data_IF_831857247797
#
_entry.id   IF_831857247797
#
_cell.length_a   1.000
_cell.length_b   1.000
_cell.length_c   1.000
_cell.angle_alpha   90.00
_cell.angle_beta   90.00
_cell.angle_gamma   90.00
#
_symmetry.space_group_name_H-M   'P 1'
#
loop_
_entity.id
_entity.type
_entity.pdbx_description
1 polymer ?
#
# COMPACT_ATOMS: atom_id res chain seq x y z
N UNK A 1 -3.20 -8.47 22.63
CA UNK A 1 -4.77 -8.93 22.98
C UNK A 1 -4.62 -10.27 22.29
N UNK A 2 -5.66 -11.17 22.68
CA UNK A 2 -5.78 -12.48 22.17
C UNK A 2 -6.78 -12.23 21.14
N UNK A 3 -6.65 -12.96 19.93
CA UNK A 3 -7.35 -12.60 18.85
C UNK A 3 -7.77 -14.14 18.46
N UNK A 4 -8.56 -14.82 18.33
CA UNK A 4 -8.82 -16.54 17.48
C UNK A 4 -8.97 -16.14 16.61
N UNK A 5 -8.56 -16.65 15.10
CA UNK A 5 -8.54 -16.62 14.00
C UNK A 5 -8.67 -18.32 12.94
N UNK A 6 -9.30 -17.97 12.42
CA UNK A 6 -9.68 -19.52 11.39
C UNK A 6 -8.58 -19.55 10.26
N UNK A 7 -7.84 -20.14 10.24
CA UNK A 7 -6.80 -20.86 9.08
C UNK A 7 -6.88 -22.19 8.74
N UNK A 8 -6.50 -22.33 7.19
CA UNK A 8 -6.68 -24.24 6.54
C UNK A 8 -5.70 -24.57 7.35
N UNK A 9 -5.42 -25.79 7.25
CA UNK A 9 -4.75 -26.73 7.81
C UNK A 9 -3.34 -26.61 7.19
N UNK A 10 -3.11 -26.41 6.04
CA UNK A 10 -2.51 -26.51 4.99
C UNK A 10 -1.53 -25.14 4.78
N UNK A 11 -2.17 -24.03 5.79
CA UNK A 11 -1.58 -22.36 5.86
C UNK A 11 -1.04 -22.74 7.53
N UNK A 12 -2.05 -23.16 8.09
CA UNK A 12 -1.15 -23.89 9.30
C UNK A 12 0.18 -24.42 9.45
N UNK A 13 0.25 -25.45 8.65
CA UNK A 13 1.65 -26.15 8.57
C UNK A 13 2.71 -25.69 8.01
N UNK A 14 2.67 -24.64 7.17
CA UNK A 14 3.30 -24.08 6.42
C UNK A 14 3.89 -22.70 7.36
N UNK A 15 3.26 -22.28 8.31
CA UNK A 15 3.40 -21.14 9.01
C UNK A 15 3.82 -21.51 10.32
N UNK A 16 3.90 -23.37 10.92
CA UNK A 16 4.76 -23.72 11.72
C UNK A 16 6.25 -23.93 11.29
N UNK A 17 6.37 -24.17 9.93
CA UNK A 17 7.65 -24.81 8.89
C UNK A 17 8.46 -23.81 9.07
N UNK A 18 7.50 -22.73 8.73
CA UNK A 18 8.53 -21.46 8.59
C UNK A 18 9.03 -20.83 10.37
N UNK A 19 7.86 -20.90 10.98
CA UNK A 19 8.47 -20.42 12.55
C UNK A 19 9.95 -21.41 12.72
N UNK A 20 9.42 -22.78 12.36
CA UNK A 20 10.58 -23.57 12.80
C UNK A 20 12.11 -23.20 12.42
N UNK A 21 11.90 -22.98 11.31
CA UNK A 21 13.32 -22.25 10.30
C UNK A 21 13.70 -21.64 11.04
N UNK A 22 13.30 -20.61 11.79
CA UNK A 22 13.52 -19.10 12.27
C UNK A 22 13.56 -19.43 13.60
N UNK A 23 13.77 -20.68 13.61
CA UNK A 23 13.84 -20.73 15.29
C UNK A 23 12.70 -20.13 16.45
N UNK A 24 11.86 -20.02 15.91
CA UNK A 24 10.52 -19.25 16.80
C UNK A 24 9.75 -20.72 17.41
N UNK A 25 9.28 -20.31 18.42
CA UNK A 25 8.71 -21.26 19.51
C UNK A 25 7.20 -21.51 18.59
N UNK A 26 6.76 -20.77 17.81
CA UNK A 26 5.41 -20.92 16.98
C UNK A 26 5.13 -19.88 15.90
N UNK A 27 4.39 -19.94 14.92
CA UNK A 27 3.79 -18.61 14.02
C UNK A 27 3.26 -17.75 14.41
N UNK A 28 3.27 -16.98 15.74
CA UNK A 28 2.33 -15.72 16.24
C UNK A 28 3.26 -14.52 15.88
N UNK A 29 4.23 -14.22 15.73
CA UNK A 29 5.34 -13.11 15.49
C UNK A 29 4.97 -13.58 13.72
N UNK A 30 5.19 -14.48 12.85
CA UNK A 30 4.96 -14.49 11.60
C UNK A 30 3.35 -13.81 11.07
N UNK A 31 2.86 -14.23 11.88
CA UNK A 31 1.36 -13.87 11.70
C UNK A 31 0.98 -12.13 11.79
N UNK A 32 1.61 -11.93 12.56
CA UNK A 32 1.47 -10.24 13.19
C UNK A 32 2.63 -9.56 12.26
N UNK A 33 3.99 -9.83 11.76
CA UNK A 33 4.53 -9.37 10.92
C UNK A 33 3.86 -9.51 9.61
N UNK A 34 2.83 -10.47 9.22
CA UNK A 34 2.20 -10.42 7.87
C UNK A 34 1.11 -9.58 7.76
N UNK A 35 0.29 -9.09 8.98
CA UNK A 35 -1.06 -8.85 9.41
C UNK A 35 -0.37 -7.01 9.23
N UNK A 36 0.84 -6.41 9.77
CA UNK A 36 1.13 -4.89 9.63
C UNK A 36 1.23 -5.19 8.44
N UNK A 37 2.25 -5.63 7.34
CA UNK A 37 2.41 -5.35 5.81
C UNK A 37 1.40 -5.59 5.44
N UNK A 38 0.71 -6.43 5.52
CA UNK A 38 -1.20 -6.61 4.41
C UNK A 38 -1.44 -4.87 4.50
N UNK A 39 -1.56 -4.20 6.22
CA UNK A 39 -2.54 -3.02 6.58
C UNK A 39 -1.73 -1.98 5.70
N UNK A 40 0.18 -2.01 6.27
CA UNK A 40 0.78 -0.60 5.49
C UNK A 40 0.81 -0.87 4.07
N UNK A 41 0.31 -1.95 3.48
CA UNK A 41 0.70 -2.00 1.59
C UNK A 41 -0.81 -1.25 1.54
N UNK A 42 -2.42 -2.27 2.22
CA UNK A 42 -3.24 -1.50 2.29
C UNK A 42 -3.44 0.27 2.08
N UNK A 43 -3.09 0.78 2.99
CA UNK A 43 -2.97 2.18 3.61
C UNK A 43 -2.30 2.73 2.12
N UNK A 44 -1.09 2.18 2.05
CA UNK A 44 -0.29 3.12 0.62
C UNK A 44 -1.21 2.41 -0.22
N UNK A 45 -1.93 1.91 -0.81
CA UNK A 45 -2.89 1.54 -2.19
C UNK A 45 -3.60 2.75 -1.91
N UNK A 46 -4.29 2.93 -0.42
CA UNK A 46 -5.37 4.19 -0.64
C UNK A 46 -5.08 5.44 -0.87
N UNK A 47 -4.36 5.62 -0.23
CA UNK A 47 -3.37 7.27 -0.16
C UNK A 47 -3.67 7.92 -1.74
N UNK A 48 -2.57 7.41 -2.73
CA UNK A 48 -2.39 7.35 -3.81
C UNK A 48 -3.63 8.11 -5.05
N UNK A 49 -4.59 6.88 -4.92
CA UNK A 49 -6.26 6.76 -4.84
C UNK A 49 -7.30 8.10 -4.63
N UNK A 50 -6.63 8.26 -3.40
CA UNK A 50 -7.17 8.93 -2.72
C UNK A 50 -7.59 10.41 -3.11
N UNK A 51 -5.75 10.57 -3.18
CA UNK A 51 -5.23 12.14 -3.53
C UNK A 51 -5.66 12.27 -4.88
N UNK A 52 -4.92 11.48 -5.87
CA UNK A 52 -5.88 11.78 -7.04
C UNK A 52 -7.27 11.63 -7.24
N UNK A 53 -7.97 11.39 -6.70
CA UNK A 53 -9.50 11.58 -6.60
C UNK A 53 -9.78 12.78 -5.91
N UNK A 54 -9.12 13.11 -4.58
CA UNK A 54 -9.41 14.08 -4.43
C UNK A 54 -8.80 15.63 -5.51
N UNK A 55 -7.62 15.86 -6.24
CA UNK A 55 -7.16 16.33 -6.90
C UNK A 55 -8.01 16.66 -8.40
N UNK A 56 -8.80 15.37 -8.50
CA UNK A 56 -10.20 16.10 -9.80
C UNK A 56 -10.55 16.95 -9.16
N UNK A 57 -10.65 18.35 -10.43
CA UNK A 57 -11.68 19.02 -10.18
C UNK A 57 -11.22 20.11 -9.32
N UNK A 58 -10.12 20.04 -8.69
CA UNK A 58 -9.25 21.14 -7.23
C UNK A 58 -8.97 21.70 -8.14
N UNK A 59 -8.62 22.54 -8.89
CA UNK A 59 -7.71 23.28 -10.13
C UNK A 59 -9.04 24.18 -10.77
N UNK A 60 -9.59 25.81 -10.34
CA UNK A 60 -9.70 26.72 -10.97
C UNK A 60 -9.65 26.38 -12.69
N UNK A 61 -10.34 27.21 -13.57
CA UNK A 61 -10.60 26.94 -15.18
C UNK A 61 -9.21 28.05 -15.39
N UNK A 62 -8.95 28.74 -15.00
CA UNK A 62 -7.36 29.88 -14.55
C UNK A 62 -6.07 29.32 -14.47
N UNK A 63 -6.33 28.71 -13.31
CA UNK A 63 -4.93 28.03 -12.44
C UNK A 63 -4.84 26.73 -13.90
N UNK A 64 -5.51 25.93 -14.30
CA UNK A 64 -5.86 25.07 -15.21
C UNK A 64 -5.05 25.18 -16.59
N UNK A 65 -5.99 26.28 -17.10
CA UNK A 65 -4.88 26.95 -18.43
C UNK A 65 -3.35 27.16 -18.00
N UNK A 66 -3.13 27.67 -16.98
CA UNK A 66 -1.78 28.80 -16.77
C UNK A 66 -0.83 27.27 -16.41
N UNK A 67 -1.46 26.50 -16.16
CA UNK A 67 -0.55 25.27 -15.67
C UNK A 67 -0.46 24.65 -17.37
N UNK A 68 -1.00 23.95 -18.10
CA UNK A 68 -0.81 23.64 -19.20
C UNK A 68 -0.27 24.85 -20.09
N UNK A 69 -0.22 25.85 -19.92
CA UNK A 69 0.77 26.75 -21.10
C UNK A 69 2.44 26.53 -20.50
N UNK A 70 2.28 26.38 -18.88
CA UNK A 70 3.84 26.28 -18.08
C UNK A 70 4.17 24.81 -19.02
N UNK A 71 3.59 23.93 -18.63
CA UNK A 71 3.78 22.45 -19.41
C UNK A 71 4.19 22.48 -21.07
N UNK A 72 3.57 22.90 -21.51
CA UNK A 72 3.72 22.92 -22.98
C UNK A 72 5.24 23.60 -23.08
N UNK A 73 5.51 25.03 -22.68
CA UNK A 73 6.59 25.63 -23.13
C UNK A 73 8.00 24.61 -22.51
N UNK A 74 7.88 24.18 -21.50
CA UNK A 74 9.00 23.21 -20.91
C UNK A 74 9.27 22.36 -22.01
N UNK A 75 8.07 21.83 -22.16
CA UNK A 75 8.09 20.24 -23.19
C UNK A 75 8.66 20.59 -24.31
N UNK A 76 8.48 21.92 -24.95
CA UNK A 76 9.03 22.88 -26.47
C UNK A 76 10.62 22.98 -26.09
N UNK A 77 11.07 23.30 -24.83
CA UNK A 77 12.69 23.59 -24.64
C UNK A 77 13.73 21.76 -24.48
N UNK A 78 12.47 20.59 -24.35
CA UNK A 78 13.30 19.59 -24.08
C UNK A 78 13.17 18.92 -25.65
N UNK A 79 12.47 19.30 -26.72
CA UNK A 79 13.00 19.14 -28.25
C UNK A 79 14.10 19.36 -29.00
#
# INVERSE_FOLDING_TARGET
MRTTIELRDELRAKLLDMAGRRGEKGFSRLVEEAVDRYIAEELSRAEPRRAALAARGSLARVEAADLAARVAAIRESWR
#
